data_IF_738410559028
#
_entry.id   IF_738410559028
#
_cell.length_a   1.000
_cell.length_b   1.000
_cell.length_c   1.000
_cell.angle_alpha   90.00
_cell.angle_beta   90.00
_cell.angle_gamma   90.00
#
_symmetry.space_group_name_H-M   'P 1'
#
loop_
_entity.id
_entity.type
_entity.pdbx_description
1 polymer ?
#
# COMPACT_ATOMS: atom_id res chain seq x y z
N UNK A 1 -18.85 2.57 -15.29
CA UNK A 1 -17.14 3.19 -14.63
C UNK A 1 -15.93 3.48 -16.13
N UNK A 2 -15.80 4.83 -15.85
CA UNK A 2 -14.57 4.19 -17.16
C UNK A 2 -13.35 4.02 -16.56
N UNK A 3 -12.12 3.70 -17.96
CA UNK A 3 -11.31 2.73 -17.54
C UNK A 3 -10.22 3.30 -16.94
N UNK A 4 -10.41 4.97 -17.35
CA UNK A 4 -9.48 6.22 -16.93
C UNK A 4 -9.93 6.25 -14.76
N UNK A 5 -10.93 5.92 -15.06
CA UNK A 5 -11.34 6.05 -13.60
C UNK A 5 -10.87 4.53 -12.62
N UNK A 6 -10.77 3.75 -13.36
CA UNK A 6 -10.49 2.49 -12.79
C UNK A 6 -8.81 2.34 -12.35
N UNK A 7 -8.03 3.49 -13.54
CA UNK A 7 -6.31 3.15 -13.06
C UNK A 7 -6.11 4.24 -12.45
N UNK A 8 -7.05 4.95 -12.54
CA UNK A 8 -6.29 6.84 -11.36
C UNK A 8 -6.36 5.83 -10.23
N UNK A 9 -7.82 5.25 -9.75
CA UNK A 9 -7.92 4.63 -8.23
C UNK A 9 -6.61 3.46 -8.11
N UNK A 10 -6.39 2.37 -9.19
CA UNK A 10 -5.69 1.24 -8.95
C UNK A 10 -3.82 2.01 -8.53
N UNK A 11 -3.52 2.81 -9.63
CA UNK A 11 -2.19 3.57 -9.30
C UNK A 11 -2.30 4.04 -7.84
N UNK A 12 -3.44 4.69 -7.36
CA UNK A 12 -2.76 5.33 -5.98
C UNK A 12 -2.89 4.62 -4.59
N UNK A 13 -3.89 3.20 -4.71
CA UNK A 13 -3.93 2.25 -4.27
C UNK A 13 -2.74 1.30 -4.54
N UNK A 14 -2.04 1.51 -5.38
CA UNK A 14 -0.70 0.54 -5.82
C UNK A 14 0.35 0.98 -4.54
N UNK A 15 0.12 3.16 -5.09
CA UNK A 15 1.60 3.60 -4.09
C UNK A 15 0.88 4.42 -3.54
N UNK A 16 0.61 4.21 -2.54
CA UNK A 16 -0.34 5.34 -1.18
C UNK A 16 0.59 6.06 -0.84
N UNK A 17 0.25 7.76 -1.12
CA UNK A 17 0.71 8.76 -0.40
C UNK A 17 1.65 8.43 1.33
N UNK A 18 0.37 8.17 1.99
CA UNK A 18 0.98 7.67 3.23
C UNK A 18 2.16 6.90 3.62
N UNK A 19 2.50 5.98 2.73
CA UNK A 19 3.56 4.99 2.87
C UNK A 19 5.23 5.84 2.81
N UNK A 20 4.63 6.52 1.24
CA UNK A 20 5.99 7.08 0.52
C UNK A 20 6.08 8.95 1.08
N UNK A 21 5.31 9.10 1.75
CA UNK A 21 5.25 10.69 2.53
C UNK A 21 4.69 11.97 1.41
N UNK A 22 4.84 11.81 0.56
CA UNK A 22 4.21 12.50 -0.80
C UNK A 22 3.85 12.26 -2.03
N UNK A 23 3.14 12.71 -2.64
CA UNK A 23 2.88 12.67 -3.85
C UNK A 23 3.38 12.04 -5.38
N UNK A 24 4.90 13.23 -4.63
CA UNK A 24 5.68 13.20 -5.73
C UNK A 24 6.21 11.90 -5.45
N UNK A 25 7.11 11.94 -4.10
CA UNK A 25 7.68 10.12 -4.17
C UNK A 25 6.91 9.18 -4.63
N UNK A 26 5.11 8.84 -4.40
CA UNK A 26 4.73 7.56 -4.62
C UNK A 26 4.38 7.48 -6.21
N UNK A 27 4.79 9.09 -6.75
CA UNK A 27 4.45 8.94 -8.23
C UNK A 27 6.01 8.73 -8.75
N UNK A 28 7.18 8.81 -8.80
CA UNK A 28 8.34 8.74 -8.84
C UNK A 28 8.48 7.37 -8.49
N UNK A 29 7.63 6.47 -7.68
CA UNK A 29 8.34 4.99 -7.03
C UNK A 29 7.30 4.32 -8.31
N UNK A 30 5.93 4.56 -8.17
CA UNK A 30 5.43 4.56 -9.13
C UNK A 30 6.09 4.24 -10.91
N UNK A 31 6.83 5.71 -11.12
CA UNK A 31 7.38 5.51 -12.20
C UNK A 31 8.60 4.26 -12.42
N UNK A 32 9.88 3.93 -11.38
CA UNK A 32 10.27 3.17 -11.43
C UNK A 32 9.40 1.57 -11.20
N UNK A 33 8.56 1.42 -11.01
CA UNK A 33 7.87 0.28 -11.09
C UNK A 33 7.33 -0.19 -12.29
N UNK A 34 6.56 0.81 -13.25
CA UNK A 34 6.40 0.54 -14.44
C UNK A 34 7.56 0.66 -15.35
N UNK A 35 8.18 1.52 -15.43
CA UNK A 35 9.31 1.28 -16.17
C UNK A 35 10.53 -0.08 -16.02
N UNK A 36 9.92 -1.21 -15.12
CA UNK A 36 10.40 -2.12 -15.37
C UNK A 36 9.86 -3.79 -16.04
N UNK A 37 8.76 -2.99 -16.02
CA UNK A 37 7.24 -4.19 -16.12
C UNK A 37 6.44 -3.58 -17.24
N UNK A 38 6.73 -2.63 -17.86
CA UNK A 38 6.11 -2.62 -19.28
C UNK A 38 7.28 -2.28 -20.38
N UNK A 39 7.02 -2.55 -21.23
CA UNK A 39 7.87 -2.38 -22.49
C UNK A 39 7.87 -1.43 -22.86
N UNK A 40 7.40 -0.70 -23.03
CA UNK A 40 6.73 1.14 -23.59
C UNK A 40 7.86 1.93 -22.56
N UNK A 41 8.07 2.89 -23.21
CA UNK A 41 8.90 4.18 -22.44
C UNK A 41 7.84 4.57 -21.77
N UNK A 42 7.98 4.59 -21.16
CA UNK A 42 7.17 4.95 -19.47
C UNK A 42 7.92 6.04 -19.15
N UNK A 43 7.18 7.04 -18.47
CA UNK A 43 7.75 8.32 -18.71
C UNK A 43 6.96 9.23 -17.71
N UNK A 44 7.66 10.43 -16.35
CA UNK A 44 7.35 11.07 -15.04
C UNK A 44 5.80 11.46 -15.53
N UNK A 45 5.95 12.07 -16.69
CA UNK A 45 4.86 13.07 -17.04
C UNK A 45 3.53 11.75 -17.59
N UNK A 46 3.73 10.57 -17.86
CA UNK A 46 2.67 9.63 -18.37
C UNK A 46 1.93 8.89 -16.61
N UNK A 47 3.04 8.89 -16.07
CA UNK A 47 2.47 8.84 -14.16
C UNK A 47 1.80 9.53 -14.17
N UNK A 48 2.11 10.98 -14.20
CA UNK A 48 1.38 12.35 -13.57
C UNK A 48 -0.09 12.43 -13.93
N UNK A 49 0.34 11.84 -15.61
CA UNK A 49 -1.36 11.84 -16.11
C UNK A 49 -2.57 10.87 -16.12
N UNK A 50 -2.11 9.57 -15.61
CA UNK A 50 -2.82 8.29 -15.16
C UNK A 50 -2.86 8.72 -13.53
N UNK A 51 -2.01 8.74 -12.67
CA UNK A 51 -2.32 9.47 -11.81
C UNK A 51 -3.48 10.80 -11.26
N UNK A 52 -3.68 11.44 -12.09
CA UNK A 52 -4.55 12.99 -12.50
C UNK A 52 -5.69 12.55 -12.99
N UNK A 53 -5.78 10.87 -13.58
CA UNK A 53 -6.95 10.76 -14.48
C UNK A 53 -7.15 11.54 -15.52
N UNK A 54 -6.29 11.77 -16.04
CA UNK A 54 -6.24 12.91 -17.13
C UNK A 54 -5.51 12.02 -18.29
N UNK A 55 -5.44 10.55 -18.23
CA UNK A 55 -4.91 10.14 -19.34
C UNK A 55 -5.88 9.38 -20.33
N UNK A 56 -5.98 9.72 -21.29
CA UNK A 56 -7.26 9.53 -22.42
C UNK A 56 -7.22 8.52 -22.59
N UNK A 57 -6.14 7.33 -22.33
CA UNK A 57 -6.32 5.98 -22.95
C UNK A 57 -4.97 5.36 -22.24
N UNK A 58 -5.40 4.24 -21.38
CA UNK A 58 -4.41 3.25 -20.69
C UNK A 58 -4.06 1.87 -21.40
N UNK A 59 -2.86 1.62 -21.46
CA UNK A 59 -2.80 0.57 -22.22
C UNK A 59 -3.18 -0.79 -21.58
N UNK A 60 -3.50 -1.80 -22.00
CA UNK A 60 -3.62 -3.15 -21.26
C UNK A 60 -2.47 -3.96 -20.06
N UNK A 61 -1.36 -3.52 -20.75
CA UNK A 61 0.26 -3.63 -20.02
C UNK A 61 0.55 -3.14 -19.02
N UNK A 62 -0.11 -1.52 -19.03
CA UNK A 62 0.10 -0.37 -17.86
C UNK A 62 -0.87 -1.42 -17.31
N UNK A 63 -2.15 -1.36 -17.38
CA UNK A 63 -3.08 -2.50 -16.39
C UNK A 63 -2.43 -3.26 -15.23
N UNK A 64 -2.01 -4.25 -16.48
CA UNK A 64 -2.10 -5.47 -16.01
C UNK A 64 -0.49 -5.39 -14.78
N UNK A 65 0.31 -4.41 -15.12
CA UNK A 65 1.74 -3.76 -14.49
C UNK A 65 0.81 -3.26 -13.06
N UNK A 66 -0.11 -2.37 -13.08
CA UNK A 66 -1.03 -1.33 -11.76
C UNK A 66 -1.87 -2.67 -11.07
N UNK A 67 -2.04 -3.21 -11.49
CA UNK A 67 -2.63 -4.89 -11.19
C UNK A 67 -1.93 -5.56 -10.24
N UNK A 68 -0.50 -5.67 -10.81
CA UNK A 68 0.48 -6.17 -9.97
C UNK A 68 1.50 -5.70 -8.84
N UNK A 69 1.24 -3.88 -8.92
CA UNK A 69 1.21 -3.56 -8.06
C UNK A 69 0.44 -3.34 -6.60
N UNK A 70 -0.29 -3.31 -6.79
CA UNK A 70 -1.49 -2.99 -5.97
C UNK A 70 -1.73 -4.92 -5.28
N UNK A 71 -1.60 -5.46 -5.86
CA UNK A 71 -1.52 -7.12 -5.23
C UNK A 71 0.42 -7.02 -4.71
N UNK A 72 1.29 -6.81 -4.39
CA UNK A 72 2.47 -6.07 -3.87
C UNK A 72 1.89 -5.31 -2.84
N UNK A 73 1.13 -4.33 -2.73
CA UNK A 73 0.56 -3.61 -1.84
C UNK A 73 -0.08 -4.07 -0.87
N UNK A 74 -0.88 -5.01 -1.39
CA UNK A 74 -1.96 -5.43 -0.27
C UNK A 74 -1.18 -6.61 0.42
N UNK A 75 -0.29 -7.09 -0.25
CA UNK A 75 0.55 -8.38 0.63
C UNK A 75 1.81 -7.68 1.54
N UNK A 76 2.09 -6.49 1.32
CA UNK A 76 2.91 -5.86 2.22
C UNK A 76 1.95 -5.34 3.30
N UNK A 77 0.99 -4.67 3.09
CA UNK A 77 0.06 -3.86 3.82
C UNK A 77 -0.54 -5.79 4.49
N UNK A 78 -0.76 -6.44 4.34
CA UNK A 78 -1.47 -7.68 5.43
C UNK A 78 -0.06 -8.22 6.19
N UNK A 79 0.94 -7.89 5.91
CA UNK A 79 2.42 -7.96 6.87
C UNK A 79 2.66 -7.00 7.45
N UNK A 80 1.95 -6.10 7.63
CA UNK A 80 2.33 -4.68 8.57
C UNK A 80 1.27 -4.93 9.40
N UNK A 81 0.15 -5.38 8.77
CA UNK A 81 -1.26 -5.17 9.91
C UNK A 81 -0.65 -6.38 10.98
N UNK A 82 -0.47 -7.57 9.98
CA UNK A 82 0.06 -8.77 10.81
C UNK A 82 0.95 -8.38 12.35
N UNK A 83 1.85 -7.73 12.25
CA UNK A 83 3.16 -7.39 12.52
C UNK A 83 2.39 -6.54 14.33
N UNK A 84 1.73 -5.57 13.40
CA UNK A 84 0.79 -4.52 14.40
C UNK A 84 0.31 -5.07 15.29
N UNK A 85 -0.85 -6.33 14.63
CA UNK A 85 -1.34 -7.10 15.98
C UNK A 85 -0.69 -8.02 16.80
N UNK A 86 0.32 -8.92 16.50
CA UNK A 86 1.60 -9.03 17.21
C UNK A 86 1.63 -8.41 18.56
N UNK A 87 2.22 -7.36 18.21
CA UNK A 87 2.56 -6.04 19.07
C UNK A 87 1.63 -5.87 20.13
N UNK A 88 0.15 -5.95 19.80
CA UNK A 88 -0.49 -5.55 20.38
C UNK A 88 -1.13 -6.47 21.09
N UNK A 89 -1.19 -7.54 21.02
CA UNK A 89 -1.32 -9.05 21.56
C UNK A 89 -0.28 -9.30 22.53
N UNK A 90 0.89 -8.83 22.25
CA UNK A 90 1.47 -9.08 23.51
C UNK A 90 2.08 -7.97 24.63
N UNK A 91 1.64 -6.88 24.20
CA UNK A 91 1.07 -5.45 25.17
C UNK A 91 0.24 -6.30 25.98
N UNK A 92 -0.44 -6.75 25.26
CA UNK A 92 -2.22 -7.09 26.34
C UNK A 92 -2.01 -8.04 27.18
N UNK A 93 -1.16 -9.20 26.58
CA UNK A 93 -1.01 -10.23 27.16
C UNK A 93 0.20 -9.69 28.43
N UNK A 94 0.79 -8.84 28.55
CA UNK A 94 2.06 -8.51 29.50
C UNK A 94 1.04 -7.92 30.59
N UNK A 95 -0.16 -6.98 30.24
CA UNK A 95 -1.20 -6.64 31.15
C UNK A 95 -1.64 -6.99 31.93
N UNK A 96 -2.45 -8.66 31.13
CA UNK A 96 -2.97 -9.41 31.79
C UNK A 96 -2.29 -9.99 33.10
N UNK A 97 -1.47 -10.93 32.32
CA UNK A 97 -0.03 -11.48 33.22
C UNK A 97 0.00 -10.40 34.58
N UNK A 98 0.00 -9.29 34.25
CA UNK A 98 0.72 -8.22 35.88
C UNK A 98 -0.85 -8.03 36.71
N UNK A 99 -2.02 -8.59 35.93
CA UNK A 99 -3.28 -8.16 36.78
C UNK A 99 -3.25 -9.57 37.66
N UNK A 100 -2.84 -10.77 37.05
CA UNK A 100 -3.24 -12.07 37.80
C UNK A 100 -2.56 -11.87 39.21
N UNK A 101 -0.75 -11.61 38.57
CA UNK A 101 -0.18 -11.55 39.98
C UNK A 101 -0.55 -10.66 41.35
N UNK A 102 -1.17 -9.58 40.86
CA UNK A 102 -1.71 -8.77 41.56
C UNK A 102 -3.04 -9.01 42.58
N UNK A 103 -3.89 -9.38 41.75
CA UNK A 103 -5.22 -10.27 42.93
C UNK A 103 -4.86 -11.68 43.44
N UNK A 104 -3.55 -12.36 43.16
CA UNK A 104 -2.98 -13.56 43.70
C UNK A 104 -2.24 -13.19 45.11
N UNK A 105 -1.49 -11.79 45.05
CA UNK A 105 -1.36 -10.75 46.45
C UNK A 105 -2.39 -10.35 47.33
N UNK A 106 -3.25 -10.41 46.95
CA UNK A 106 -4.41 -10.26 47.93
C UNK A 106 -5.00 -10.64 48.63
N UNK A 107 -4.92 -11.73 47.98
CA UNK A 107 -5.88 -13.10 48.77
C UNK A 107 -5.32 -13.93 50.26
N UNK A 108 -3.91 -13.15 50.45
CA UNK A 108 -2.74 -13.99 51.15
C UNK A 108 -2.45 -13.30 52.47
#
# INVERSE_FOLDING_TARGET
MSDTTFSMNAIREAFPEARYGSVKSAQYEAFRFLCRRVSKEMTMRRVRSIWEGAARRIDGEEKDALREAKIEEARREQRDIRQRLTKIDAFLASVDAGRDSTSSAEIR
#
